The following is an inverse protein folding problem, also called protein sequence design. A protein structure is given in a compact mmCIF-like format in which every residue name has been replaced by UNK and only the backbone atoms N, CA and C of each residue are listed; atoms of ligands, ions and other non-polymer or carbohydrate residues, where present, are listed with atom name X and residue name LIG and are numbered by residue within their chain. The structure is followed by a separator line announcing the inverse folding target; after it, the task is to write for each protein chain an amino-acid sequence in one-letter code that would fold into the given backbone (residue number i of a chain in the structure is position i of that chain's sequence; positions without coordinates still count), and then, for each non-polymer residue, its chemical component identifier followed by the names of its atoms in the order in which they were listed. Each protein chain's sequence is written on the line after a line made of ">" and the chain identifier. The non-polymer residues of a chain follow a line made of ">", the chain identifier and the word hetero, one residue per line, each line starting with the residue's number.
data_IF_929167737064
#
_entry.id   IF_929167737064
#
_cell.length_a   1.000
_cell.length_b   1.000
_cell.length_c   1.000
_cell.angle_alpha   90.00
_cell.angle_beta   90.00
_cell.angle_gamma   90.00
#
_symmetry.space_group_name_H-M   'P 1'
#
loop_
_entity.id
_entity.type
_entity.pdbx_description
1 polymer ?
#
# COMPACT_ATOMS: atom_id res chain seq x y z
N UNK A 1 -27.22 34.72 -12.22
CA UNK A 1 -27.65 34.69 -10.70
C UNK A 1 -27.12 35.11 -9.46
N UNK A 2 -27.74 35.94 -9.54
CA UNK A 2 -27.07 36.95 -8.39
C UNK A 2 -25.78 36.90 -7.28
N UNK A 3 -24.85 37.60 -7.33
CA UNK A 3 -24.04 37.86 -6.64
C UNK A 3 -24.56 38.58 -5.21
N UNK A 4 -25.43 38.04 -4.27
CA UNK A 4 -25.48 38.69 -3.43
C UNK A 4 -24.19 38.96 -2.33
N UNK A 5 -23.30 40.23 -3.14
CA UNK A 5 -22.14 40.92 -2.37
C UNK A 5 -23.08 41.27 -0.77
N UNK A 6 -22.24 40.94 -0.10
CA UNK A 6 -22.30 41.78 1.04
C UNK A 6 -21.44 42.90 1.49
N UNK A 7 -22.04 44.05 1.63
CA UNK A 7 -21.35 45.06 1.99
C UNK A 7 -21.57 45.01 3.52
N UNK A 8 -20.23 45.18 4.27
CA UNK A 8 -20.22 45.04 5.85
C UNK A 8 -19.31 46.49 6.07
N UNK A 9 -20.31 47.29 7.14
CA UNK A 9 -19.53 48.65 7.42
C UNK A 9 -19.16 48.89 8.51
N UNK A 10 -17.44 49.22 8.36
CA UNK A 10 -17.42 48.80 9.81
C UNK A 10 -16.95 50.23 10.46
N UNK A 11 -16.66 50.48 11.83
CA UNK A 11 -16.58 51.89 12.02
C UNK A 11 -15.23 51.66 13.06
N UNK A 12 -14.43 52.44 12.30
CA UNK A 12 -12.92 52.74 13.59
C UNK A 12 -12.60 53.68 14.11
N UNK A 13 -12.19 53.62 15.21
CA UNK A 13 -12.13 54.74 15.93
C UNK A 13 -10.39 54.76 15.64
N UNK A 14 -9.56 55.86 15.82
CA UNK A 14 -8.06 55.43 16.21
C UNK A 14 -7.76 57.07 17.26
N UNK A 15 -7.23 56.56 18.01
CA UNK A 15 -6.74 57.46 19.20
C UNK A 15 -5.55 57.91 19.43
N UNK A 16 -5.30 59.00 19.24
CA UNK A 16 -3.72 58.91 19.52
C UNK A 16 -3.63 60.48 20.23
N UNK A 17 -1.71 60.65 20.93
CA UNK A 17 -1.60 61.68 21.62
C UNK A 17 -0.33 61.76 21.24
N UNK A 18 0.36 62.94 20.53
CA UNK A 18 1.72 63.21 20.40
C UNK A 18 2.54 63.72 21.56
N UNK A 19 1.58 63.72 22.51
CA UNK A 19 2.52 64.25 23.97
C UNK A 19 1.54 64.39 25.07
N UNK A 20 1.86 63.69 25.99
CA UNK A 20 0.97 63.47 27.32
C UNK A 20 0.16 64.93 27.75
N UNK A 21 1.02 66.06 27.63
CA UNK A 21 0.09 67.43 27.90
C UNK A 21 -0.64 67.74 26.79
N UNK A 22 -1.03 67.61 25.27
CA UNK A 22 -2.30 67.74 24.40
C UNK A 22 -3.26 66.35 24.44
N UNK A 23 -4.28 67.32 24.63
CA UNK A 23 -5.63 66.31 23.98
C UNK A 23 -5.57 65.53 23.45
N UNK A 24 -6.18 64.55 23.79
CA UNK A 24 -6.19 62.77 22.50
C UNK A 24 -6.87 63.50 21.31
N UNK A 25 -6.38 63.27 20.45
CA UNK A 25 -7.20 63.39 19.03
C UNK A 25 -8.11 61.87 18.48
N UNK A 26 -9.05 62.12 18.32
CA UNK A 26 -10.12 61.32 17.84
C UNK A 26 -10.30 61.48 16.50
N UNK A 27 -10.43 60.56 15.50
CA UNK A 27 -10.49 60.83 13.92
C UNK A 27 -11.50 58.94 14.13
N UNK A 28 -12.56 59.38 13.24
CA UNK A 28 -13.44 58.54 12.80
C UNK A 28 -13.35 58.14 11.48
N UNK A 29 -13.17 56.84 10.79
CA UNK A 29 -13.15 56.33 9.92
C UNK A 29 -14.48 55.32 9.32
N UNK A 30 -15.22 55.47 8.63
CA UNK A 30 -16.22 54.23 8.05
C UNK A 30 -15.46 53.80 6.87
N UNK A 31 -15.27 52.26 6.77
CA UNK A 31 -14.76 51.63 5.68
C UNK A 31 -15.84 50.86 5.19
N UNK A 32 -15.78 50.89 4.44
CA UNK A 32 -16.94 50.13 3.19
C UNK A 32 -16.50 48.27 3.21
N UNK A 33 -16.52 47.26 2.94
CA UNK A 33 -15.74 46.03 2.90
C UNK A 33 -16.51 45.33 1.93
N UNK A 34 -16.82 44.99 0.71
CA UNK A 34 -17.28 44.77 -0.22
C UNK A 34 -17.03 42.57 -0.01
N UNK A 35 -17.51 42.22 0.56
CA UNK A 35 -17.46 41.16 0.51
C UNK A 35 -17.96 40.08 -0.62
N UNK A 36 -17.02 39.67 -1.47
CA UNK A 36 -17.36 38.46 -2.85
C UNK A 36 -17.35 37.20 -2.93
N UNK A 37 -18.46 36.07 -2.94
CA UNK A 37 -18.40 35.12 -2.34
C UNK A 37 -18.00 34.60 -3.91
N UNK A 38 -16.30 33.96 -3.78
CA UNK A 38 -15.65 33.37 -4.97
C UNK A 38 -15.36 31.73 -4.75
N UNK A 39 -16.04 30.34 -5.57
CA UNK A 39 -15.47 29.26 -4.92
C UNK A 39 -13.70 29.13 -4.45
N UNK A 40 -13.97 28.27 -3.67
CA UNK A 40 -12.66 27.89 -3.08
C UNK A 40 -11.56 27.56 -4.48
N UNK A 41 -10.59 28.04 -4.49
CA UNK A 41 -9.39 27.58 -5.45
C UNK A 41 -9.42 25.88 -5.02
N UNK A 42 -9.25 25.14 -4.26
CA UNK A 42 -9.11 23.74 -4.06
C UNK A 42 -10.59 22.96 -4.09
N UNK A 43 -11.97 23.67 -4.27
CA UNK A 43 -12.86 23.11 -4.78
C UNK A 43 -12.94 23.29 -6.37
N UNK A 44 -12.40 24.05 -6.89
CA UNK A 44 -12.40 24.53 -8.26
C UNK A 44 -11.76 23.09 -8.61
N UNK A 45 -10.41 23.02 -8.29
CA UNK A 45 -9.81 21.86 -9.06
C UNK A 45 -10.07 20.39 -8.71
N UNK A 46 -10.90 20.34 -7.45
CA UNK A 46 -11.72 19.09 -7.09
C UNK A 46 -12.84 19.28 -8.35
N UNK A 47 -13.33 19.94 -8.33
CA UNK A 47 -14.74 19.94 -9.89
C UNK A 47 -14.12 19.23 -11.03
N UNK A 48 -12.99 20.28 -11.39
CA UNK A 48 -12.09 19.89 -12.84
C UNK A 48 -11.46 19.14 -13.08
N UNK A 49 -11.93 17.98 -12.01
CA UNK A 49 -10.48 16.78 -11.81
C UNK A 49 -9.20 16.77 -12.36
N UNK A 50 -8.74 18.27 -11.21
CA UNK A 50 -7.73 18.24 -11.89
C UNK A 50 -6.62 17.53 -10.63
N UNK A 51 -5.35 16.84 -11.39
CA UNK A 51 -4.52 15.88 -10.93
C UNK A 51 -2.49 16.01 -11.33
N UNK A 52 -2.38 15.63 -10.55
CA UNK A 52 -0.73 15.86 -10.43
C UNK A 52 0.27 14.94 -10.43
N UNK A 53 -0.62 13.91 -9.98
CA UNK A 53 -0.38 12.30 -9.46
C UNK A 53 -1.09 11.22 -9.77
N UNK A 54 -0.60 10.55 -10.43
CA UNK A 54 -1.26 8.69 -10.25
C UNK A 54 -0.01 7.43 -9.70
N UNK A 55 -1.15 7.39 -8.75
CA UNK A 55 -0.21 5.86 -7.99
C UNK A 55 -1.45 4.53 -9.22
N UNK A 56 -0.30 3.24 -9.50
CA UNK A 56 -0.86 2.87 -10.55
C UNK A 56 -0.07 1.61 -9.48
N UNK A 57 -1.02 0.52 -8.66
CA UNK A 57 -0.92 -0.55 -7.94
C UNK A 57 -0.97 -2.14 -8.73
N UNK A 58 -0.37 -2.83 -8.94
CA UNK A 58 -0.34 -4.11 -9.57
C UNK A 58 0.38 -5.24 -8.74
N UNK A 59 0.32 -6.93 -8.98
CA UNK A 59 1.09 -7.18 -8.87
C UNK A 59 1.82 -7.86 -9.83
N UNK A 60 2.90 -9.01 -9.75
CA UNK A 60 4.50 -9.03 -10.69
C UNK A 60 3.91 -10.14 -11.08
N UNK A 61 2.97 -10.59 -12.43
CA UNK A 61 3.00 -12.09 -12.43
C UNK A 61 1.65 -12.77 -12.58
N UNK A 62 0.67 -11.70 -11.16
CA UNK A 62 -0.62 -12.39 -11.03
C UNK A 62 -1.18 -11.27 -10.50
N UNK A 63 -2.91 -11.33 -10.39
CA UNK A 63 -3.91 -10.49 -10.21
C UNK A 63 -3.49 -10.38 -8.58
N UNK A 64 -3.56 -9.22 -8.04
CA UNK A 64 -4.21 -8.70 -6.45
C UNK A 64 -4.93 -9.35 -6.02
N UNK A 65 -4.87 -10.07 -4.59
CA UNK A 65 -5.91 -10.86 -3.73
C UNK A 65 -6.92 -9.70 -3.09
N UNK A 66 -8.20 -10.51 -2.94
CA UNK A 66 -9.13 -9.40 -2.37
C UNK A 66 -8.34 -8.98 -0.58
N UNK A 67 -7.64 -9.77 -0.26
CA UNK A 67 -6.66 -9.16 0.94
C UNK A 67 -5.93 -8.14 0.36
N UNK A 68 -4.92 -7.95 -0.14
CA UNK A 68 -4.10 -6.87 -0.83
C UNK A 68 -5.12 -5.51 -1.16
N UNK A 69 -6.04 -6.02 -2.05
CA UNK A 69 -7.02 -4.80 -2.39
C UNK A 69 -7.48 -4.28 -0.91
N UNK A 70 -7.93 -4.86 -0.15
CA UNK A 70 -8.83 -4.43 0.97
C UNK A 70 -7.83 -3.73 1.95
N UNK A 71 -6.49 -3.96 2.17
CA UNK A 71 -5.16 -3.40 2.82
C UNK A 71 -5.22 -1.99 2.03
N UNK A 72 -5.11 -2.11 0.50
CA UNK A 72 -4.45 -0.80 -0.10
C UNK A 72 -5.84 0.10 0.23
N UNK A 73 -6.52 -0.05 -0.15
CA UNK A 73 -8.15 0.61 0.09
C UNK A 73 -8.23 1.21 1.53
N UNK A 74 -7.89 0.88 2.68
CA UNK A 74 -7.67 1.14 3.94
C UNK A 74 -6.61 1.61 4.22
N UNK A 75 -5.58 1.61 3.43
CA UNK A 75 -4.20 2.31 3.47
C UNK A 75 -4.54 4.26 3.05
N UNK A 76 -4.96 3.63 1.84
CA UNK A 76 -5.28 5.43 1.35
C UNK A 76 -6.55 6.12 2.15
N UNK A 77 -7.24 5.05 2.37
CA UNK A 77 -8.48 6.12 3.28
C UNK A 77 -7.81 6.72 4.50
N UNK A 78 -7.07 5.96 5.34
CA UNK A 78 -6.47 5.95 6.57
C UNK A 78 -5.76 7.18 6.25
N UNK A 79 -4.69 7.65 5.36
CA UNK A 79 -3.77 8.61 4.63
C UNK A 79 -5.08 10.14 4.89
N UNK A 80 -5.05 9.16 4.10
CA UNK A 80 -6.17 10.94 3.23
C UNK A 80 -7.23 11.16 4.17
N UNK A 81 -7.71 10.81 5.27
CA UNK A 81 -8.81 11.45 5.95
C UNK A 81 -7.69 11.85 7.05
N UNK A 82 -6.24 11.59 7.80
CA UNK A 82 -5.51 11.76 8.40
C UNK A 82 -4.71 13.33 7.92
N UNK A 83 -4.71 13.02 6.42
CA UNK A 83 -4.06 14.34 6.02
C UNK A 83 -5.03 15.12 5.82
N UNK A 84 -6.15 15.17 5.30
CA UNK A 84 -6.86 16.72 4.86
C UNK A 84 -7.07 17.59 6.40
N UNK A 85 -7.22 17.19 7.51
CA UNK A 85 -7.01 18.07 8.42
C UNK A 85 -6.31 19.05 8.29
N UNK A 86 -4.88 18.65 8.01
CA UNK A 86 -3.46 19.62 7.73
C UNK A 86 -3.75 20.67 6.65
N UNK A 87 -4.04 19.66 5.50
CA UNK A 87 -3.91 20.16 4.39
C UNK A 87 -4.85 19.43 2.88
N UNK A 88 -5.74 20.48 2.92
CA UNK A 88 -7.62 20.37 2.20
C UNK A 88 -6.68 19.83 0.61
N UNK A 89 -5.66 19.76 0.43
CA UNK A 89 -5.44 19.34 -1.01
C UNK A 89 -5.14 17.61 -1.20
N UNK A 90 -4.91 17.05 0.23
CA UNK A 90 -4.82 15.64 0.65
C UNK A 90 -6.07 14.87 0.02
N UNK A 91 -6.49 15.04 -1.02
CA UNK A 91 -7.69 14.27 -1.15
C UNK A 91 -7.50 13.29 -2.55
N UNK A 92 -8.62 11.79 -2.84
CA UNK A 92 -8.15 11.45 -4.26
C UNK A 92 -9.24 12.15 -5.10
N UNK A 93 -8.62 12.19 -6.40
CA UNK A 93 -9.66 12.84 -7.79
C UNK A 93 -10.40 11.88 -8.12
N UNK A 94 -9.71 10.45 -8.39
CA UNK A 94 -10.42 9.57 -9.08
C UNK A 94 -9.61 8.40 -8.35
N UNK A 95 -10.13 7.09 -8.06
CA UNK A 95 -9.83 5.86 -7.71
C UNK A 95 -10.67 5.10 -8.93
N UNK A 96 -10.09 4.09 -9.77
CA UNK A 96 -10.05 3.63 -11.18
C UNK A 96 -9.72 1.81 -10.78
N UNK A 97 -10.75 0.96 -10.85
CA UNK A 97 -10.34 -0.42 -10.53
C UNK A 97 -9.84 -0.99 -12.63
N UNK A 98 -8.79 -1.35 -12.45
CA UNK A 98 -8.35 -1.70 -13.79
C UNK A 98 -7.97 -3.04 -14.15
N UNK A 99 -7.43 -3.75 -15.28
CA UNK A 99 -7.01 -5.19 -15.05
C UNK A 99 -5.87 -5.52 -14.22
N UNK A 100 -6.13 -6.44 -13.41
CA UNK A 100 -5.08 -6.25 -12.31
C UNK A 100 -4.86 -5.46 -11.40
N UNK A 101 -5.70 -4.49 -10.90
CA UNK A 101 -5.18 -3.31 -9.90
C UNK A 101 -5.93 -2.35 -9.95
N UNK A 102 -5.21 -1.32 -9.50
CA UNK A 102 -5.84 -0.09 -9.01
C UNK A 102 -4.97 0.81 -9.93
N UNK A 103 -5.55 2.22 -10.32
CA UNK A 103 -5.30 3.51 -10.74
C UNK A 103 -6.01 4.54 -9.95
N UNK A 104 -4.96 5.21 -9.10
CA UNK A 104 -5.52 6.72 -7.87
C UNK A 104 -4.65 7.70 -8.61
N UNK A 105 -5.48 8.66 -8.50
CA UNK A 105 -5.37 10.30 -9.15
C UNK A 105 -5.43 11.01 -7.73
N UNK A 106 -4.37 11.86 -7.58
CA UNK A 106 -3.87 12.84 -6.75
C UNK A 106 -3.91 13.96 -6.81
N UNK A 107 -4.42 15.17 -5.99
CA UNK A 107 -4.45 16.56 -6.44
C UNK A 107 -2.69 16.74 -5.96
N UNK A 108 -2.63 15.99 -5.24
CA UNK A 108 -1.04 16.07 -4.22
C UNK A 108 -0.03 15.29 -4.78
N UNK A 109 1.06 15.23 -4.43
CA UNK A 109 1.99 15.00 -5.17
C UNK A 109 2.96 14.03 -3.73
N UNK A 110 2.42 14.82 -2.59
CA UNK A 110 2.95 14.06 -1.79
C UNK A 110 2.55 13.21 -0.90
N UNK A 111 0.78 13.18 -0.86
CA UNK A 111 0.20 12.52 -0.53
C UNK A 111 0.29 11.39 -2.02
N UNK A 112 0.50 10.91 -2.90
CA UNK A 112 0.98 9.90 -3.94
C UNK A 112 2.11 9.43 -3.27
N UNK A 113 3.32 10.24 -3.05
CA UNK A 113 4.29 9.18 -2.41
C UNK A 113 4.05 9.16 -1.06
N UNK A 114 3.36 9.45 -0.32
CA UNK A 114 3.38 8.66 1.30
C UNK A 114 2.46 7.55 0.95
N UNK A 115 1.18 7.75 0.10
CA UNK A 115 0.97 6.11 0.33
C UNK A 115 1.31 5.51 -0.77
N UNK A 116 1.94 5.34 -1.65
CA UNK A 116 3.00 4.66 -2.38
C UNK A 116 3.88 3.86 -1.37
N UNK A 117 4.72 4.83 -0.34
CA UNK A 117 6.01 4.20 0.14
C UNK A 117 4.95 3.24 1.32
N UNK A 118 3.98 3.87 1.88
CA UNK A 118 2.88 3.22 2.69
C UNK A 118 3.15 1.42 2.24
N UNK A 119 2.19 1.28 0.89
CA UNK A 119 2.07 -0.21 0.49
C UNK A 119 3.43 -1.08 0.45
N UNK A 120 4.44 -0.10 0.11
CA UNK A 120 5.90 -0.70 0.06
C UNK A 120 5.92 -1.38 1.26
N UNK A 121 5.79 -0.64 2.47
CA UNK A 121 6.60 -0.53 4.19
C UNK A 121 5.37 -1.46 4.28
N UNK A 122 4.46 -2.18 3.77
CA UNK A 122 3.39 -2.98 4.71
C UNK A 122 3.30 -4.32 3.44
N UNK A 123 3.96 -4.38 2.18
CA UNK A 123 3.76 -5.09 1.02
C UNK A 123 5.28 -5.85 0.67
N UNK A 124 6.18 -4.89 0.41
CA UNK A 124 7.40 -5.37 0.07
C UNK A 124 7.01 -5.00 -1.12
N UNK A 125 6.34 -4.27 -1.95
CA UNK A 125 6.09 -3.79 -3.23
C UNK A 125 6.87 -2.64 -4.01
N UNK A 126 7.61 -3.35 -5.13
CA UNK A 126 8.60 -2.40 -5.71
C UNK A 126 7.81 -1.10 -6.33
N UNK A 127 8.63 0.36 -5.87
CA UNK A 127 8.32 1.50 -6.56
C UNK A 127 9.19 1.93 -7.28
N UNK A 128 8.56 2.36 -8.89
CA UNK A 128 9.29 2.93 -9.74
C UNK A 128 8.30 4.27 -10.32
N UNK A 129 9.43 5.26 -10.20
CA UNK A 129 8.46 7.44 -9.85
C UNK A 129 8.90 7.38 -11.84
N UNK A 130 7.91 8.06 -12.09
CA UNK A 130 8.30 9.00 -13.82
C UNK A 130 7.73 10.31 -13.53
N UNK A 131 8.36 10.83 -14.25
CA UNK A 131 8.22 12.43 -14.51
C UNK A 131 7.67 13.07 -15.74
N UNK A 132 6.74 13.18 -16.08
CA UNK A 132 6.57 13.76 -17.82
C UNK A 132 6.03 15.76 -16.98
N UNK A 133 6.80 16.28 -18.12
CA UNK A 133 6.37 17.90 -17.91
C UNK A 133 4.65 17.69 -18.91
N UNK A 134 3.92 18.28 -18.50
CA UNK A 134 2.92 18.70 -19.28
C UNK A 134 2.13 20.09 -19.66
N UNK A 135 3.56 21.28 -19.15
CA UNK A 135 3.38 22.25 -19.73
C UNK A 135 4.05 23.33 -18.52
N UNK A 136 4.11 24.78 -18.91
CA UNK A 136 4.68 25.79 -18.17
C UNK A 136 3.87 26.87 -17.62
N UNK A 137 3.62 27.03 -16.38
CA UNK A 137 2.64 27.95 -15.84
C UNK A 137 3.38 29.41 -16.33
N UNK A 138 2.40 29.76 -16.71
CA UNK A 138 2.95 31.40 -17.64
C UNK A 138 2.83 32.47 -16.92
N UNK A 139 2.07 32.23 -15.74
CA UNK A 139 2.59 33.23 -14.64
C UNK A 139 3.85 33.47 -13.80
N UNK A 140 4.36 32.18 -13.77
CA UNK A 140 5.47 31.91 -12.28
C UNK A 140 6.44 31.36 -13.45
N UNK A 141 6.60 30.92 -14.36
CA UNK A 141 7.40 30.11 -15.59
C UNK A 141 7.75 28.98 -14.76
N UNK A 142 6.98 28.61 -13.74
CA UNK A 142 7.58 26.79 -13.31
C UNK A 142 7.08 26.09 -14.33
N UNK A 143 7.62 24.81 -14.26
CA UNK A 143 6.91 23.88 -15.40
C UNK A 143 6.29 23.46 -14.43
N UNK A 144 5.22 22.84 -15.02
CA UNK A 144 3.69 22.29 -14.68
C UNK A 144 4.31 20.21 -14.76
N UNK A 145 4.49 19.22 -14.24
CA UNK A 145 4.69 18.13 -14.47
C UNK A 145 3.80 17.38 -13.83
N UNK A 146 3.60 16.40 -14.03
CA UNK A 146 2.88 15.17 -13.51
C UNK A 146 3.56 13.67 -13.29
N UNK A 147 3.48 13.56 -11.73
CA UNK A 147 4.06 12.35 -11.51
C UNK A 147 3.57 11.23 -11.62
N UNK A 148 4.01 10.16 -12.27
CA UNK A 148 3.27 8.36 -12.41
C UNK A 148 4.51 7.47 -11.32
N UNK A 149 3.74 6.98 -10.09
CA UNK A 149 4.40 5.96 -9.22
C UNK A 149 3.97 4.48 -9.22
N UNK A 150 4.52 3.89 -10.21
CA UNK A 150 4.14 2.41 -10.51
C UNK A 150 4.57 1.59 -9.27
N UNK A 151 3.71 0.82 -8.39
CA UNK A 151 3.80 0.16 -7.12
C UNK A 151 3.71 -1.01 -7.32
N UNK A 152 4.36 -2.01 -7.81
CA UNK A 152 4.55 -3.56 -7.76
C UNK A 152 4.21 -4.72 -6.76
N UNK A 153 3.49 -5.26 -6.02
CA UNK A 153 3.59 -6.06 -5.46
C UNK A 153 4.01 -7.56 -5.94
N UNK A 154 4.73 -8.25 -4.59
CA UNK A 154 5.48 -9.23 -4.96
C UNK A 154 4.92 -10.43 -5.76
N UNK A 155 5.54 -11.39 -6.10
CA UNK A 155 4.83 -12.44 -7.64
C UNK A 155 4.36 -13.88 -6.60
N UNK A 156 4.26 -13.26 -5.28
CA UNK A 156 4.04 -14.53 -4.61
C UNK A 156 3.03 -13.70 -3.40
N UNK A 157 2.44 -14.29 -2.51
CA UNK A 157 1.30 -13.99 -1.72
C UNK A 157 1.56 -14.74 -0.23
N UNK A 158 0.83 -13.86 0.97
CA UNK A 158 1.15 -15.18 1.83
C UNK A 158 0.54 -16.17 1.90
N UNK A 159 1.60 -17.42 2.56
CA UNK A 159 1.50 -19.05 2.32
C UNK A 159 2.00 -19.42 0.82
N UNK A 160 2.03 -18.92 -0.18
CA UNK A 160 2.58 -19.19 -0.87
C UNK A 160 3.77 -20.10 -0.94
N UNK A 161 3.92 -20.97 -1.87
CA UNK A 161 5.41 -21.93 -2.19
C UNK A 161 5.86 -21.25 -2.97
N UNK A 162 7.45 -21.24 -2.80
CA UNK A 162 8.21 -20.24 -3.53
C UNK A 162 9.45 -21.52 -3.28
N UNK A 163 10.20 -20.82 -4.59
CA UNK A 163 11.65 -21.49 -4.42
C UNK A 163 12.68 -20.50 -4.71
N UNK A 164 14.12 -20.41 -4.21
CA UNK A 164 14.89 -19.25 -3.34
C UNK A 164 16.04 -20.37 -3.76
N UNK A 165 16.59 -19.90 -5.02
CA UNK A 165 17.94 -20.57 -4.45
C UNK A 165 18.43 -21.99 -5.33
N UNK A 166 17.34 -22.44 -5.30
CA UNK A 166 17.07 -23.92 -5.26
C UNK A 166 15.84 -24.80 -3.57
N UNK A 167 16.33 -24.00 -3.24
CA UNK A 167 15.12 -24.28 -1.74
C UNK A 167 14.01 -23.77 -1.50
N UNK A 168 13.11 -24.76 -1.22
CA UNK A 168 11.81 -24.91 -1.40
C UNK A 168 10.84 -24.53 -0.09
N UNK A 169 10.69 -22.81 0.11
CA UNK A 169 9.97 -22.40 1.24
C UNK A 169 8.51 -21.86 0.98
N UNK A 170 7.99 -21.68 2.33
CA UNK A 170 6.79 -20.96 2.08
C UNK A 170 6.81 -19.97 2.76
N UNK A 171 6.26 -18.90 2.24
CA UNK A 171 5.98 -17.68 2.76
C UNK A 171 5.68 -17.04 3.57
N UNK A 172 5.65 -16.12 4.76
CA UNK A 172 5.09 -15.93 6.45
C UNK A 172 4.32 -14.43 6.08
N UNK A 173 6.15 -13.69 5.34
CA UNK A 173 5.57 -12.04 6.36
C UNK A 173 6.34 -11.29 5.89
N UNK A 174 5.67 -9.88 5.42
CA UNK A 174 6.81 -8.62 4.98
C UNK A 174 7.28 -8.21 6.24
N UNK A 175 8.44 -7.83 6.76
CA UNK A 175 8.68 -7.29 7.50
C UNK A 175 10.03 -6.59 7.87
N UNK A 176 10.04 -5.37 8.83
CA UNK A 176 11.10 -4.65 8.40
C UNK A 176 12.08 -4.40 7.03
N UNK A 177 11.33 -4.19 5.84
CA UNK A 177 12.52 -4.12 4.98
C UNK A 177 13.12 -5.77 4.62
N UNK A 178 12.47 -6.56 5.04
CA UNK A 178 12.86 -8.16 4.06
C UNK A 178 11.46 -9.36 4.66
N UNK A 179 11.73 -9.98 3.53
CA UNK A 179 10.52 -11.15 3.44
C UNK A 179 11.22 -12.26 4.21
N UNK A 180 9.76 -12.71 5.18
CA UNK A 180 10.45 -14.00 5.73
C UNK A 180 9.46 -15.31 5.08
N UNK A 181 10.36 -16.34 5.42
CA UNK A 181 9.91 -17.44 4.92
C UNK A 181 10.22 -18.64 6.06
N UNK A 182 9.49 -19.73 5.83
CA UNK A 182 9.72 -20.92 6.70
C UNK A 182 10.27 -21.91 5.22
N UNK A 183 11.79 -22.57 5.66
CA UNK A 183 12.56 -23.74 4.98
C UNK A 183 11.48 -24.72 4.92
N UNK A 184 10.91 -25.45 4.05
CA UNK A 184 10.04 -26.52 3.99
C UNK A 184 11.00 -27.97 4.65
N UNK A 185 12.41 -28.36 4.07
CA UNK A 185 13.30 -29.31 4.78
C UNK A 185 13.66 -28.89 6.06
N UNK A 186 13.86 -27.80 6.84
CA UNK A 186 14.30 -27.26 8.01
C UNK A 186 13.48 -27.27 8.60
N UNK A 187 11.88 -26.40 8.43
CA UNK A 187 11.33 -25.76 9.17
C UNK A 187 11.90 -24.30 9.61
N UNK A 188 12.57 -24.06 9.68
CA UNK A 188 13.50 -23.22 10.09
C UNK A 188 13.03 -21.66 9.36
N UNK A 189 12.76 -20.76 10.27
CA UNK A 189 12.45 -19.37 9.95
C UNK A 189 13.79 -18.44 8.85
N UNK A 190 13.44 -18.14 8.09
CA UNK A 190 14.48 -17.72 7.05
C UNK A 190 14.17 -16.17 6.31
N UNK A 191 15.23 -15.53 6.38
CA UNK A 191 14.52 -14.22 5.75
C UNK A 191 15.58 -14.05 4.40
N UNK A 192 14.75 -13.41 3.42
CA UNK A 192 14.76 -13.22 2.07
C UNK A 192 15.28 -11.82 1.69
N UNK A 193 15.65 -11.52 1.08
CA UNK A 193 16.35 -10.02 1.25
C UNK A 193 15.46 -9.51 -0.15
N UNK A 194 15.44 -8.24 0.16
CA UNK A 194 14.22 -7.47 -0.69
C UNK A 194 14.90 -7.58 -2.47
N UNK A 195 16.26 -7.42 -2.52
CA UNK A 195 16.91 -7.70 -3.73
C UNK A 195 16.84 -8.88 -4.51
N UNK A 196 16.73 -10.17 -3.65
CA UNK A 196 16.36 -11.10 -4.13
C UNK A 196 15.18 -11.13 -4.87
N UNK A 197 13.62 -11.22 -4.11
CA UNK A 197 12.82 -11.10 -4.61
C UNK A 197 12.60 -10.40 -6.30
N UNK A 198 12.77 -9.23 -6.30
CA UNK A 198 12.91 -8.06 -7.26
C UNK A 198 14.03 -8.33 -8.11
N UNK A 199 15.07 -9.62 -7.94
CA UNK A 199 16.19 -9.92 -9.23
C UNK A 199 15.62 -11.40 -10.32
N UNK A 200 14.77 -11.67 -9.29
CA UNK A 200 14.11 -12.89 -10.30
C UNK A 200 14.44 -14.46 -9.87
N UNK A 201 15.46 -14.07 -8.92
CA UNK A 201 15.69 -15.46 -7.66
C UNK A 201 14.67 -16.05 -6.95
N UNK A 202 13.43 -15.76 -7.00
CA UNK A 202 12.69 -15.98 -6.56
C UNK A 202 11.06 -16.33 -7.21
N UNK A 203 10.87 -17.55 -6.85
CA UNK A 203 9.67 -18.14 -8.43
C UNK A 203 8.74 -18.92 -7.25
N UNK A 204 7.44 -18.61 -8.02
CA UNK A 204 6.52 -18.76 -6.98
C UNK A 204 6.26 -20.50 -7.75
N UNK A 205 6.10 -21.24 -7.14
CA UNK A 205 5.45 -22.71 -7.40
C UNK A 205 4.28 -23.46 -7.04
N UNK A 206 3.24 -22.83 -6.02
CA UNK A 206 2.33 -23.44 -5.64
C UNK A 206 1.39 -22.18 -4.89
N UNK A 207 0.55 -22.20 -4.64
CA UNK A 207 -0.77 -21.51 -3.59
C UNK A 207 -0.67 -23.01 -2.24
N UNK A 208 -0.75 -21.98 -1.54
CA UNK A 208 -1.44 -23.16 -0.26
C UNK A 208 -2.51 -23.78 -0.07
N UNK A 209 -3.35 -22.94 -0.81
CA UNK A 209 -4.68 -23.69 -0.84
C UNK A 209 -4.98 -24.68 -1.47
N UNK A 210 -4.37 -24.82 -2.70
CA UNK A 210 -4.13 -25.86 -3.61
C UNK A 210 -3.09 -26.85 -3.44
N UNK A 211 -2.88 -26.71 -2.85
CA UNK A 211 -2.00 -28.18 -2.48
C UNK A 211 -3.08 -29.42 -2.05
N UNK A 212 -2.85 -30.63 -2.62
CA UNK A 212 -3.22 -31.38 -1.73
C UNK A 212 -2.94 -31.60 0.07
N UNK A 213 -4.04 -32.69 0.68
CA UNK A 213 -3.83 -32.78 2.09
C UNK A 213 -2.87 -34.51 2.18
N UNK A 214 -2.87 -34.33 3.10
CA UNK A 214 -2.27 -35.57 3.87
C UNK A 214 -2.61 -35.95 5.27
N UNK A 215 -3.21 -36.93 5.46
CA UNK A 215 -3.08 -37.61 7.03
C UNK A 215 -1.76 -38.06 7.55
N UNK A 216 -1.28 -37.75 8.86
CA UNK A 216 -0.09 -38.31 9.37
C UNK A 216 -0.55 -39.99 9.90
N UNK A 217 -0.17 -41.02 8.95
CA UNK A 217 -0.25 -41.97 9.99
C UNK A 217 0.69 -42.41 11.15
N UNK A 218 1.78 -41.99 11.09
CA UNK A 218 2.84 -42.20 11.94
C UNK A 218 4.14 -41.74 11.67
N UNK A 219 4.90 -41.22 13.39
CA UNK A 219 5.69 -40.96 13.02
C UNK A 219 7.16 -41.73 14.11
N UNK A 220 8.56 -41.91 13.55
CA UNK A 220 9.09 -42.37 13.91
C UNK A 220 10.70 -41.96 13.49
N UNK A 221 11.26 -41.98 14.99
CA UNK A 221 12.56 -41.28 14.37
C UNK A 221 12.27 -39.55 14.06
N UNK A 222 13.01 -39.62 13.06
CA UNK A 222 13.14 -38.44 12.06
C UNK A 222 12.17 -38.42 11.16
N UNK A 223 11.07 -38.95 11.05
CA UNK A 223 10.84 -39.54 10.23
C UNK A 223 9.26 -39.67 10.59
N UNK A 224 8.13 -39.27 9.19
CA UNK A 224 6.85 -39.11 9.29
C UNK A 224 6.22 -40.00 7.98
N UNK A 225 5.19 -40.85 8.08
CA UNK A 225 4.22 -41.33 7.25
C UNK A 225 3.19 -40.47 6.99
N UNK A 226 2.95 -40.18 5.92
CA UNK A 226 1.73 -39.78 5.12
C UNK A 226 1.03 -40.70 4.42
N UNK A 227 0.33 -40.36 4.31
CA UNK A 227 -1.14 -40.87 3.03
C UNK A 227 -2.10 -39.89 2.68
N UNK A 228 -1.82 -39.68 1.60
CA UNK A 228 -2.40 -38.82 0.88
C UNK A 228 -3.95 -39.09 0.57
N UNK A 229 -5.36 -38.12 0.97
CA UNK A 229 -6.07 -38.69 0.86
C UNK A 229 -6.65 -38.33 -0.65
N UNK A 230 -6.42 -37.84 -1.00
CA UNK A 230 -6.88 -38.20 -2.64
C UNK A 230 -5.90 -39.37 -3.51
N UNK A 231 -5.15 -39.84 -3.54
CA UNK A 231 -4.68 -40.76 -3.94
C UNK A 231 -4.56 -42.63 -3.09
N UNK A 232 -4.79 -42.11 -1.82
CA UNK A 232 -3.95 -42.77 -0.77
C UNK A 232 -2.39 -43.63 -0.79
N UNK A 233 -1.76 -42.82 -1.90
CA UNK A 233 -0.21 -43.47 -1.75
C UNK A 233 0.19 -43.31 -0.32
N UNK A 234 0.96 -43.49 0.42
CA UNK A 234 2.41 -43.76 1.38
C UNK A 234 3.10 -43.00 1.02
N UNK A 235 3.80 -41.23 1.83
CA UNK A 235 4.90 -41.14 1.26
C UNK A 235 6.33 -41.25 3.12
N UNK A 236 7.24 -41.46 2.47
CA UNK A 236 7.84 -41.19 3.69
C UNK A 236 8.39 -39.67 3.91
N UNK A 237 8.48 -38.54 4.63
CA UNK A 237 9.02 -37.63 4.63
C UNK A 237 9.86 -37.29 6.00
N UNK A 238 10.98 -36.66 5.76
CA UNK A 238 11.48 -35.97 6.96
C UNK A 238 11.14 -35.36 7.71
N UNK A 239 11.12 -35.77 9.55
CA UNK A 239 10.23 -35.01 10.55
C UNK A 239 10.39 -33.52 10.98
N UNK A 240 9.68 -32.29 10.63
CA UNK A 240 9.68 -30.99 11.35
C UNK A 240 10.73 -31.10 12.51
N UNK A 241 11.55 -30.69 12.81
CA UNK A 241 12.12 -30.62 14.09
C UNK A 241 11.16 -29.62 15.36
N UNK A 242 10.61 -28.25 14.45
CA UNK A 242 9.22 -27.66 15.64
C UNK A 242 8.51 -28.01 15.09
N UNK A 243 8.13 -29.07 14.47
CA UNK A 243 6.45 -29.47 14.63
C UNK A 243 6.29 -30.68 15.47
N UNK A 244 5.48 -30.69 16.22
CA UNK A 244 4.60 -31.85 16.86
C UNK A 244 3.90 -32.67 16.35
N UNK A 245 4.07 -33.57 15.15
CA UNK A 245 3.38 -34.27 14.15
C UNK A 245 2.77 -35.72 14.99
N UNK A 246 1.33 -36.08 15.12
CA UNK A 246 0.72 -37.19 16.24
C UNK A 246 0.02 -37.78 14.88
N UNK A 247 -0.28 -38.84 14.29
CA UNK A 247 -1.12 -39.34 14.10
C UNK A 247 -2.42 -39.08 14.11
N UNK A 248 -3.42 -39.28 12.86
CA UNK A 248 -4.24 -38.53 12.70
C UNK A 248 -4.57 -37.13 12.60
N UNK A 249 -3.36 -36.49 12.30
CA UNK A 249 -2.82 -34.57 11.66
C UNK A 249 -3.25 -34.71 10.63
N UNK A 250 -3.85 -34.00 9.80
CA UNK A 250 -4.06 -33.34 8.44
C UNK A 250 -3.12 -32.51 8.45
N UNK A 251 -2.42 -32.39 6.80
CA UNK A 251 -1.48 -32.00 6.68
C UNK A 251 -1.47 -31.27 5.00
N UNK A 252 -1.30 -30.43 5.10
CA UNK A 252 -0.77 -29.97 3.33
C UNK A 252 0.52 -30.29 3.05
N UNK A 253 0.66 -30.95 1.83
CA UNK A 253 2.18 -31.35 1.60
C UNK A 253 2.03 -31.35 -0.19
N UNK A 254 3.45 -30.90 -0.22
CA UNK A 254 3.84 -30.67 -2.12
C UNK A 254 5.06 -31.73 -2.20
N UNK A 255 4.67 -32.61 -3.64
CA UNK A 255 6.20 -32.97 -4.25
C UNK A 255 6.69 -32.04 -5.56
N UNK A 256 7.71 -32.16 -4.89
CA UNK A 256 8.69 -31.55 -5.99
C UNK A 256 10.33 -31.72 -6.03
N UNK A 257 10.71 -32.19 -7.08
CA UNK A 257 12.11 -32.68 -7.60
C UNK A 257 12.31 -34.26 -7.02
N UNK A 258 10.98 -34.85 -6.91
CA UNK A 258 11.26 -36.51 -6.21
C UNK A 258 11.02 -36.20 -4.96
N UNK A 259 10.66 -35.00 -3.62
CA UNK A 259 11.08 -35.20 -2.67
C UNK A 259 9.32 -34.55 -2.00
N UNK A 260 9.26 -35.08 -1.35
CA UNK A 260 7.78 -34.64 -0.32
C UNK A 260 7.72 -33.63 0.61
N UNK A 261 7.22 -33.09 0.78
CA UNK A 261 7.30 -31.46 1.65
C UNK A 261 6.16 -31.52 2.27
N UNK A 262 6.08 -31.33 4.26
CA UNK A 262 5.13 -30.44 4.77
C UNK A 262 5.19 -29.13 4.28
N UNK A 263 3.72 -28.89 4.03
CA UNK A 263 4.01 -27.59 3.47
C UNK A 263 3.35 -26.44 4.95
N UNK A 264 2.18 -27.05 5.41
CA UNK A 264 1.49 -26.61 6.67
C UNK A 264 0.61 -27.68 7.52
N UNK A 265 0.25 -27.48 8.49
CA UNK A 265 -1.05 -28.39 8.96
C UNK A 265 -2.18 -27.80 8.55
N UNK A 266 -3.10 -28.61 8.06
CA UNK A 266 -4.26 -28.77 7.33
C UNK A 266 -5.41 -27.89 8.09
#
# INVERSE_FOLDING_TARGET
>A
MDSCDVVLRSHFNAYWAAHPLIPEYREEATVEVEVKRVSCPICIKMASKYYVATVQVRAEGRRLTRNEVTLISRLVENIVSREVESDRSAYVVEAKEVGGGFDFKFANTRIAKLIASRIRDETGALLKETFKVIGVDRSTGKRLSRLTISVRLPPFTFGDIIRVEGAVMRFEEFRGGRFFAVDLSSWRRLSISYKDVWSGRVERVASLSDLPTAIVISSYGSTIQLMDLSSYEIYEVKKPEELELKSGIEVRFIKLDGEVYIASLA
#
